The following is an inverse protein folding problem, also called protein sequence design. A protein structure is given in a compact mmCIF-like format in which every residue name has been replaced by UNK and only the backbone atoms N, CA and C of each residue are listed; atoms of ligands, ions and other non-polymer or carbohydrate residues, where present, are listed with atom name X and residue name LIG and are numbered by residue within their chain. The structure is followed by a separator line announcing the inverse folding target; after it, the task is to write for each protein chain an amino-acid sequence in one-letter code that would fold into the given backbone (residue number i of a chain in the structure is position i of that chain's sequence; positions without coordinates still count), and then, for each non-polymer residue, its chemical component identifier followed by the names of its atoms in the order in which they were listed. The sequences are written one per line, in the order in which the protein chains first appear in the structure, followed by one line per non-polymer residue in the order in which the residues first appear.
data_IF_092496772315
#
_entry.id   IF_092496772315
#
_cell.length_a   1.000
_cell.length_b   1.000
_cell.length_c   1.000
_cell.angle_alpha   90.00
_cell.angle_beta   90.00
_cell.angle_gamma   90.00
#
_symmetry.space_group_name_H-M   'P 1'
#
loop_
_entity.id
_entity.type
_entity.pdbx_description
1 polymer ?
#
# COMPACT_ATOMS: atom_id res chain seq x y z
N UNK A 1 -40.61 -47.91 -5.39
CA UNK A 1 -40.45 -46.91 -4.94
C UNK A 1 -39.41 -46.56 -4.29
N UNK A 2 -38.41 -45.26 -5.28
CA UNK A 2 -37.06 -44.92 -5.64
C UNK A 2 -36.85 -44.44 -4.13
N UNK A 3 -35.72 -45.25 -3.39
CA UNK A 3 -35.50 -43.86 -2.30
C UNK A 3 -34.69 -42.85 -2.52
N UNK A 4 -35.18 -41.35 -2.71
CA UNK A 4 -34.39 -40.18 -3.14
C UNK A 4 -33.84 -39.51 -1.73
N UNK A 5 -33.22 -39.72 -1.31
CA UNK A 5 -31.81 -39.54 -0.25
C UNK A 5 -30.93 -39.09 -1.00
N UNK A 6 -30.64 -37.94 -1.93
CA UNK A 6 -29.83 -37.32 -2.54
C UNK A 6 -29.55 -36.27 -1.23
N UNK A 7 -28.80 -36.70 -0.13
CA UNK A 7 -27.93 -36.22 0.71
C UNK A 7 -26.96 -34.88 -0.13
N UNK A 8 -26.58 -33.57 -0.46
CA UNK A 8 -26.08 -32.95 -0.73
C UNK A 8 -24.77 -33.17 -0.34
N UNK A 9 -24.02 -33.56 -0.59
CA UNK A 9 -22.30 -33.73 0.08
C UNK A 9 -21.77 -32.65 -0.99
N UNK A 10 -22.05 -31.64 0.09
CA UNK A 10 -20.66 -30.55 -0.58
C UNK A 10 -19.53 -30.40 -0.31
N UNK A 11 -18.73 -31.01 -1.11
CA UNK A 11 -17.52 -31.67 -0.78
C UNK A 11 -16.62 -30.56 -1.54
N UNK A 12 -16.18 -29.69 0.20
CA UNK A 12 -15.04 -28.61 0.08
C UNK A 12 -13.94 -28.91 -0.86
N UNK A 13 -13.97 -28.62 -1.54
CA UNK A 13 -12.63 -28.49 -2.50
C UNK A 13 -11.30 -27.79 -2.27
N UNK A 14 -10.38 -28.53 -2.42
CA UNK A 14 -8.91 -27.72 -1.54
C UNK A 14 -8.79 -26.42 -3.02
N UNK A 15 -8.16 -25.54 -2.02
CA UNK A 15 -7.82 -24.45 -2.47
C UNK A 15 -6.61 -23.91 -3.25
N UNK A 16 -6.23 -23.42 -4.05
CA UNK A 16 -4.46 -23.19 -4.34
C UNK A 16 -4.19 -22.37 -3.97
N UNK A 17 -3.26 -21.89 -3.39
CA UNK A 17 -2.45 -21.31 -2.77
C UNK A 17 -1.79 -19.84 -3.45
N UNK A 18 -1.40 -20.33 -5.01
CA UNK A 18 -1.09 -19.48 -5.67
C UNK A 18 -2.02 -18.45 -6.07
N UNK A 19 -3.08 -18.74 -6.12
CA UNK A 19 -4.81 -18.00 -6.46
C UNK A 19 -4.48 -16.85 -4.93
N UNK A 20 -4.63 -17.68 -3.60
CA UNK A 20 -4.07 -16.56 -2.77
C UNK A 20 -2.91 -15.77 -2.28
N UNK A 21 -1.74 -16.00 -3.10
CA UNK A 21 -0.85 -14.99 -3.03
C UNK A 21 -1.06 -13.88 -4.53
N UNK A 22 -1.87 -14.33 -5.46
CA UNK A 22 -2.27 -13.52 -6.40
C UNK A 22 -3.63 -12.54 -6.02
N UNK A 23 -4.21 -12.99 -4.96
CA UNK A 23 -5.33 -12.06 -3.97
C UNK A 23 -4.62 -10.91 -3.69
N UNK A 24 -3.95 -11.89 -2.61
CA UNK A 24 -3.11 -10.76 -1.63
C UNK A 24 -2.37 -9.63 -2.14
N UNK A 25 -1.77 -9.88 -3.63
CA UNK A 25 -0.54 -9.08 -3.95
C UNK A 25 -1.63 -7.62 -4.71
N UNK A 26 -2.72 -8.24 -5.18
CA UNK A 26 -3.87 -7.47 -5.43
C UNK A 26 -4.39 -6.34 -4.06
N UNK A 27 -4.86 -7.39 -3.10
CA UNK A 27 -5.37 -6.07 -2.28
C UNK A 27 -4.89 -7.23 -0.74
N UNK A 28 -3.89 -6.72 0.11
CA UNK A 28 -3.49 -7.60 1.39
C UNK A 28 -5.04 -7.94 2.46
N UNK A 29 -4.44 -9.21 2.31
CA UNK A 29 -6.18 -9.77 3.03
C UNK A 29 -6.83 -10.53 2.19
N UNK A 30 -6.91 -10.16 1.03
CA UNK A 30 -8.16 -11.64 -0.22
C UNK A 30 -7.66 -12.67 0.26
N UNK A 31 -6.49 -12.89 -0.09
CA UNK A 31 -5.99 -14.63 0.17
C UNK A 31 -6.20 -15.14 0.94
N UNK A 32 -6.36 -14.62 2.31
CA UNK A 32 -6.78 -14.82 3.67
C UNK A 32 -8.55 -15.21 3.57
N UNK A 33 -8.92 -14.26 3.13
CA UNK A 33 -10.59 -14.19 2.96
C UNK A 33 -11.00 -15.41 2.17
N UNK A 34 -10.16 -16.04 0.80
CA UNK A 34 -10.32 -16.68 -0.25
C UNK A 34 -10.19 -18.15 0.76
N UNK A 35 -8.63 -18.31 1.94
CA UNK A 35 -8.30 -19.37 2.59
C UNK A 35 -9.36 -19.43 3.47
N UNK A 36 -10.87 -18.78 3.96
CA UNK A 36 -11.12 -18.73 4.82
C UNK A 36 -11.40 -18.42 6.50
N UNK A 37 -10.51 -17.54 6.35
CA UNK A 37 -9.72 -16.74 7.67
C UNK A 37 -9.82 -15.34 7.56
N UNK A 38 -10.33 -14.30 7.29
CA UNK A 38 -11.10 -12.74 7.23
C UNK A 38 -10.32 -12.44 8.50
N UNK A 39 -10.57 -13.28 9.59
CA UNK A 39 -9.91 -12.20 10.55
C UNK A 39 -8.36 -11.64 10.76
N UNK A 40 -7.90 -12.76 10.02
CA UNK A 40 -6.44 -12.35 10.16
C UNK A 40 -5.92 -11.11 9.20
N UNK A 41 -7.04 -11.53 7.57
CA UNK A 41 -6.54 -10.71 6.49
C UNK A 41 -6.87 -9.51 6.78
N UNK A 42 -7.59 -9.19 7.69
CA UNK A 42 -8.79 -7.78 8.28
C UNK A 42 -7.29 -6.56 8.45
N UNK A 43 -6.47 -7.14 9.20
CA UNK A 43 -5.08 -6.36 9.21
C UNK A 43 -4.50 -6.19 8.56
N UNK A 44 -4.52 -6.67 7.35
CA UNK A 44 -3.54 -6.50 6.25
C UNK A 44 -4.29 -5.34 5.59
N UNK A 45 -4.90 -5.85 5.37
CA UNK A 45 -6.57 -4.50 4.25
C UNK A 45 -6.72 -3.01 5.21
N UNK A 46 -6.86 -2.99 6.93
CA UNK A 46 -6.55 -1.61 7.08
C UNK A 46 -5.37 -0.98 6.89
N UNK A 47 -3.77 -1.68 7.44
CA UNK A 47 -2.77 -1.68 7.06
C UNK A 47 -2.81 -0.75 5.83
N UNK A 48 -2.80 -1.30 4.24
CA UNK A 48 -3.39 -1.29 2.88
C UNK A 48 -3.69 0.00 2.94
N UNK A 49 -4.97 0.08 3.67
CA UNK A 49 -6.10 1.37 3.30
C UNK A 49 -5.07 2.65 4.22
N UNK A 50 -4.69 2.62 5.29
CA UNK A 50 -3.68 3.36 5.87
C UNK A 50 -2.94 3.99 5.26
N UNK A 51 -2.04 3.28 4.77
CA UNK A 51 -0.81 3.54 4.09
C UNK A 51 -1.31 4.35 2.74
N UNK A 52 -2.32 4.00 1.65
CA UNK A 52 -3.07 4.40 0.84
C UNK A 52 -3.50 6.10 1.29
N UNK A 53 -4.36 5.84 2.20
CA UNK A 53 -4.44 7.59 2.89
C UNK A 53 -3.20 8.06 3.24
N UNK A 54 -1.99 7.51 4.36
CA UNK A 54 -1.20 8.80 4.02
C UNK A 54 -0.41 9.14 2.44
N UNK A 55 -0.24 8.43 1.79
CA UNK A 55 0.27 8.26 0.40
C UNK A 55 -0.66 9.09 -0.14
N UNK A 56 -1.64 9.50 0.05
CA UNK A 56 -2.59 10.73 -0.99
C UNK A 56 -2.03 12.00 0.02
N UNK A 57 -2.79 12.18 1.38
CA UNK A 57 -2.34 13.15 2.01
C UNK A 57 -0.90 13.50 2.00
N UNK A 58 0.02 12.84 1.86
CA UNK A 58 1.24 13.48 1.35
C UNK A 58 1.51 13.75 0.32
N UNK A 59 0.80 12.99 -0.81
CA UNK A 59 0.85 13.97 -1.75
C UNK A 59 -0.15 15.36 -1.92
N UNK A 60 -0.89 15.05 -1.66
CA UNK A 60 -1.73 16.52 -1.91
C UNK A 60 -1.04 17.63 -0.84
N UNK A 61 -0.29 17.08 0.57
CA UNK A 61 0.40 17.99 1.57
C UNK A 61 1.77 18.56 0.77
N UNK A 62 2.74 17.91 -0.01
CA UNK A 62 3.02 18.32 -0.91
C UNK A 62 3.09 19.17 -1.93
N UNK A 63 1.98 18.78 -2.90
CA UNK A 63 1.62 19.64 -3.81
C UNK A 63 1.37 21.43 -2.97
N UNK A 64 0.47 21.15 -2.06
CA UNK A 64 0.75 22.76 -1.47
C UNK A 64 1.27 23.48 -1.13
N UNK A 65 2.17 22.97 -0.19
CA UNK A 65 3.61 23.11 0.14
C UNK A 65 4.36 23.60 -1.48
N UNK A 66 4.71 23.00 -2.27
CA UNK A 66 4.92 23.54 -3.85
C UNK A 66 4.22 24.75 -4.35
N UNK A 67 2.96 24.25 -4.34
CA UNK A 67 2.44 25.84 -4.53
C UNK A 67 2.61 26.85 -3.70
N UNK A 68 2.85 26.94 -2.43
CA UNK A 68 3.23 27.66 -1.38
C UNK A 68 4.38 28.58 -1.89
N UNK A 69 5.55 27.34 -1.87
CA UNK A 69 6.69 28.25 -1.93
C UNK A 69 6.94 29.24 -3.29
N UNK A 70 6.70 28.37 -4.54
CA UNK A 70 6.44 28.77 -5.99
C UNK A 70 5.89 30.24 -5.63
N UNK A 71 4.47 30.64 -5.21
CA UNK A 71 3.81 32.06 -5.55
C UNK A 71 4.61 32.61 -4.09
N UNK A 72 4.93 32.28 -3.19
CA UNK A 72 5.87 32.85 -2.02
C UNK A 72 7.12 33.69 -2.88
N UNK A 73 8.17 32.70 -3.85
CA UNK A 73 9.12 33.18 -4.55
C UNK A 73 8.87 34.30 -5.80
N UNK A 74 7.66 34.40 -6.04
CA UNK A 74 6.91 34.99 -6.95
C UNK A 74 6.75 36.53 -6.33
N UNK A 75 6.05 36.53 -5.40
CA UNK A 75 5.51 37.29 -4.59
C UNK A 75 6.79 38.44 -3.80
N UNK A 76 7.86 37.61 -3.32
CA UNK A 76 8.62 38.13 -1.93
C UNK A 76 9.98 38.16 -2.96
N UNK A 77 10.40 37.43 -3.81
CA UNK A 77 11.73 37.65 -4.43
C UNK A 77 11.36 38.09 -6.06
N UNK A 78 10.35 38.47 -6.26
CA UNK A 78 10.29 38.71 -8.13
C UNK A 78 10.76 37.47 -8.87
N UNK A 79 10.27 36.28 -8.87
CA UNK A 79 10.35 34.98 -9.71
C UNK A 79 9.58 34.96 -10.82
N UNK A 80 9.79 34.78 -11.79
CA UNK A 80 9.04 34.12 -12.92
C UNK A 80 8.66 32.72 -13.21
N UNK A 81 7.50 32.09 -12.72
CA UNK A 81 6.98 31.15 -12.22
C UNK A 81 7.20 30.22 -13.39
N UNK A 82 7.17 30.56 -14.54
CA UNK A 82 7.44 29.90 -15.96
C UNK A 82 8.03 29.35 -16.44
N UNK A 83 8.15 28.08 -16.90
CA UNK A 83 9.19 27.34 -17.63
C UNK A 83 10.22 26.77 -16.37
N UNK A 84 10.43 27.48 -15.10
CA UNK A 84 11.21 26.91 -14.26
C UNK A 84 10.78 25.53 -13.79
N UNK A 85 11.95 24.77 -13.31
CA UNK A 85 11.75 23.06 -12.65
C UNK A 85 12.23 23.24 -11.13
N UNK A 86 12.55 22.44 -10.55
CA UNK A 86 12.61 21.84 -9.33
C UNK A 86 13.67 22.23 -8.95
N UNK A 87 14.95 22.15 -9.83
CA UNK A 87 16.01 22.37 -9.46
C UNK A 87 16.10 23.92 -9.02
N UNK A 88 15.80 24.71 -9.65
CA UNK A 88 15.84 26.55 -9.97
C UNK A 88 15.05 26.68 -8.91
N UNK A 89 13.87 26.44 -8.28
CA UNK A 89 13.41 26.74 -7.54
C UNK A 89 14.20 26.18 -6.12
N UNK A 90 14.88 24.82 -5.60
CA UNK A 90 15.61 24.48 -4.38
C UNK A 90 17.06 25.59 -4.58
N UNK A 91 17.38 25.86 -5.74
CA UNK A 91 18.87 26.86 -5.97
C UNK A 91 18.14 28.04 -5.59
N UNK A 92 16.98 29.01 -5.87
CA UNK A 92 17.05 30.25 -5.15
C UNK A 92 16.87 30.20 -3.45
N UNK A 93 16.65 29.54 -2.89
CA UNK A 93 16.61 29.24 -1.62
C UNK A 93 18.15 29.45 -0.90
N UNK A 94 18.81 28.54 -1.81
CA UNK A 94 20.04 29.06 -0.92
C UNK A 94 20.81 30.44 -1.16
N UNK A 95 20.55 31.19 -2.23
CA UNK A 95 21.41 31.93 -2.25
C UNK A 95 20.19 33.68 -2.30
N UNK A 96 20.85 34.44 -2.01
CA UNK A 96 20.49 36.12 -1.74
C UNK A 96 19.44 36.18 -2.99
N UNK A 97 20.51 36.41 -4.28
CA UNK A 97 20.07 36.79 -5.39
C UNK A 97 20.63 35.88 -6.68
N UNK A 98 20.38 36.72 -8.24
CA UNK A 98 20.97 35.77 -8.97
C UNK A 98 22.74 36.36 -9.22
N UNK A 99 23.02 37.12 -8.89
CA UNK A 99 24.41 38.19 -8.96
C UNK A 99 25.45 37.11 -8.46
N UNK A 100 24.81 37.13 -6.79
CA UNK A 100 25.88 36.25 -5.69
C UNK A 100 25.78 34.62 -6.33
N UNK A 101 24.81 34.13 -6.73
CA UNK A 101 24.65 32.46 -7.29
C UNK A 101 26.03 32.65 -8.54
N UNK A 102 25.59 33.50 -9.95
CA UNK A 102 26.42 33.97 -10.76
C UNK A 102 28.34 34.12 -10.72
N UNK A 103 28.16 34.68 -9.41
CA UNK A 103 29.53 35.26 -9.15
C UNK A 103 30.30 34.06 -8.43
N UNK A 104 29.58 33.25 -7.70
CA UNK A 104 29.90 31.76 -7.46
C UNK A 104 30.14 31.27 -8.69
N UNK A 105 29.39 31.30 -9.17
CA UNK A 105 29.68 30.52 -10.63
C UNK A 105 30.44 30.92 -11.49
N UNK A 106 31.35 32.01 -11.37
CA UNK A 106 31.82 32.74 -12.17
C UNK A 106 33.41 32.22 -11.86
N UNK A 107 33.84 32.38 -10.24
CA UNK A 107 34.89 32.48 -9.39
C UNK A 107 35.47 31.00 -9.62
N UNK A 108 34.27 29.94 -9.73
CA UNK A 108 34.26 28.23 -9.78
C UNK A 108 34.83 27.94 -11.44
N UNK A 109 34.96 29.46 -12.56
CA UNK A 109 34.75 28.92 -13.90
C UNK A 109 33.98 27.90 -14.26
N UNK A 110 32.48 27.47 -13.43
CA UNK A 110 31.15 27.33 -14.26
C UNK A 110 29.96 27.80 -15.31
N UNK A 111 30.92 28.16 -15.96
CA UNK A 111 30.20 29.36 -16.62
C UNK A 111 28.93 28.72 -17.30
N UNK A 112 29.14 27.64 -17.33
CA UNK A 112 27.73 26.63 -18.29
C UNK A 112 26.76 26.40 -17.27
N UNK A 113 27.02 27.00 -16.29
CA UNK A 113 25.99 26.45 -14.89
C UNK A 113 25.12 28.01 -14.80
N UNK A 114 25.45 29.17 -15.00
CA UNK A 114 25.61 30.42 -14.69
C UNK A 114 24.18 30.89 -15.48
N UNK A 115 23.16 31.29 -14.71
CA UNK A 115 21.71 31.46 -15.31
C UNK A 115 21.94 32.97 -15.71
N UNK A 116 21.14 33.21 -16.93
CA UNK A 116 20.30 34.66 -17.86
C UNK A 116 19.58 35.19 -16.64
N UNK A 117 20.26 36.58 -16.25
CA UNK A 117 19.60 37.39 -15.39
C UNK A 117 17.92 37.70 -16.23
N UNK A 118 18.31 37.66 -17.35
CA UNK A 118 16.67 37.93 -18.06
C UNK A 118 14.93 36.86 -18.21
N UNK A 119 15.56 35.76 -17.83
CA UNK A 119 14.84 34.68 -17.60
C UNK A 119 14.82 34.14 -16.62
N UNK A 120 16.09 34.21 -15.39
CA UNK A 120 16.05 33.24 -14.02
C UNK A 120 15.86 33.96 -12.79
N UNK A 121 15.40 35.45 -13.30
CA UNK A 121 15.72 36.34 -12.21
C UNK A 121 14.93 35.69 -10.59
N UNK A 122 15.74 35.96 -9.63
CA UNK A 122 15.43 36.32 -8.30
C UNK A 122 16.19 37.13 -7.25
N UNK A 123 15.19 37.87 -6.64
CA UNK A 123 16.32 38.44 -5.49
C UNK A 123 15.71 38.60 -3.88
N UNK A 124 16.08 38.05 -3.13
CA UNK A 124 15.19 38.29 -1.55
C UNK A 124 15.63 39.59 -1.10
N UNK A 125 14.47 40.45 -0.64
CA UNK A 125 14.63 41.48 0.00
C UNK A 125 15.60 41.05 1.24
N UNK A 126 15.11 40.28 1.96
CA UNK A 126 15.79 39.87 3.50
C UNK A 126 16.19 38.43 3.72
N UNK A 127 17.02 38.18 4.81
CA UNK A 127 17.18 36.88 4.48
C UNK A 127 16.16 35.59 5.34
N UNK A 128 15.40 36.46 6.06
CA UNK A 128 14.32 35.89 6.34
C UNK A 128 13.24 35.38 5.62
N UNK A 129 13.07 36.05 4.79
CA UNK A 129 11.94 35.47 3.60
C UNK A 129 13.02 34.46 3.11
N UNK A 130 13.77 34.75 2.17
CA UNK A 130 14.68 33.18 1.83
C UNK A 130 14.75 32.42 2.59
N UNK A 131 14.87 32.32 3.98
CA UNK A 131 14.84 31.21 4.91
C UNK A 131 13.06 30.50 5.02
N UNK A 132 12.57 31.54 5.01
CA UNK A 132 10.99 31.19 5.03
C UNK A 132 10.62 30.03 3.76
N UNK A 133 10.90 30.85 2.66
CA UNK A 133 10.94 30.40 1.53
C UNK A 133 11.59 28.67 1.29
N UNK A 134 12.90 28.84 2.04
CA UNK A 134 13.40 27.19 2.52
C UNK A 134 13.28 26.59 2.80
N UNK A 135 12.18 26.96 3.94
CA UNK A 135 11.80 25.95 4.74
C UNK A 135 10.17 25.54 4.26
N UNK A 136 9.33 26.24 3.45
CA UNK A 136 8.83 25.61 2.57
C UNK A 136 8.87 24.48 1.84
N UNK A 137 9.92 24.86 0.85
CA UNK A 137 10.30 23.87 -0.08
C UNK A 137 10.92 22.28 0.20
N UNK A 138 11.24 23.16 1.28
CA UNK A 138 12.29 21.83 1.97
C UNK A 138 10.95 20.61 2.54
N UNK A 139 9.74 21.42 3.35
CA UNK A 139 8.60 20.42 3.51
C UNK A 139 8.06 19.80 2.70
N UNK A 140 7.81 20.61 1.03
CA UNK A 140 7.40 19.96 -0.07
C UNK A 140 8.26 18.82 -0.38
N UNK A 141 9.49 19.16 -0.28
CA UNK A 141 10.50 17.99 -0.95
C UNK A 141 10.75 17.00 0.22
N UNK A 142 10.53 17.15 1.53
CA UNK A 142 10.70 15.53 2.46
C UNK A 142 9.26 15.23 2.23
N UNK A 143 8.12 15.91 1.95
CA UNK A 143 6.53 14.96 1.57
C UNK A 143 6.82 13.92 0.62
N UNK A 144 7.48 14.25 -0.80
CA UNK A 144 7.44 13.85 -1.59
C UNK A 144 8.86 12.41 -1.60
N UNK A 145 9.64 12.91 -0.80
CA UNK A 145 10.83 12.15 -0.62
C UNK A 145 10.57 11.14 0.51
N UNK A 146 9.60 11.44 1.13
CA UNK A 146 8.60 10.27 2.39
C UNK A 146 8.19 9.13 1.83
N UNK A 147 7.07 9.46 0.58
CA UNK A 147 6.16 8.82 -0.48
C UNK A 147 7.16 7.50 -0.63
N UNK A 148 8.47 7.22 -0.79
CA UNK A 148 8.99 5.99 -1.11
C UNK A 148 8.88 4.83 -0.17
N UNK A 149 8.89 6.15 0.97
CA UNK A 149 8.89 4.65 1.94
C UNK A 149 7.36 4.16 2.71
N UNK A 150 6.55 4.53 2.28
CA UNK A 150 5.01 4.80 2.21
C UNK A 150 4.92 4.03 1.22
N UNK A 151 5.31 3.68 0.21
CA UNK A 151 4.93 2.52 -0.88
C UNK A 151 6.09 1.29 -0.67
N UNK A 152 7.21 1.77 0.13
CA UNK A 152 7.64 0.52 0.23
C UNK A 152 7.24 -0.75 1.11
N UNK A 153 6.43 0.15 2.27
CA UNK A 153 5.61 -0.45 3.55
C UNK A 153 4.62 -0.81 2.93
N UNK A 154 3.87 -0.49 1.79
CA UNK A 154 2.61 -1.02 1.24
C UNK A 154 3.64 -1.94 0.51
N UNK A 155 4.63 -2.15 0.06
CA UNK A 155 4.85 -3.89 -0.62
C UNK A 155 5.17 -4.56 0.21
N UNK A 156 5.72 -4.39 1.20
CA UNK A 156 6.32 -5.25 2.49
C UNK A 156 5.21 -5.95 3.18
N UNK A 157 3.81 -5.27 3.36
CA UNK A 157 2.42 -5.69 3.68
C UNK A 157 1.78 -6.51 2.88
N UNK A 158 2.03 -6.23 1.30
CA UNK A 158 1.86 -7.04 0.43
C UNK A 158 2.16 -8.39 0.94
N UNK A 159 3.64 -8.62 0.68
CA UNK A 159 4.38 -9.80 1.25
C UNK A 159 4.18 -10.75 2.09
N UNK A 160 3.88 -9.47 3.08
CA UNK A 160 3.45 -10.45 4.11
C UNK A 160 2.11 -10.94 4.40
N UNK A 161 1.07 -10.04 4.23
CA UNK A 161 -0.06 -10.92 3.58
C UNK A 161 -0.14 -12.11 2.84
N UNK A 162 0.74 -12.20 1.66
CA UNK A 162 0.76 -13.28 0.83
C UNK A 162 1.17 -14.77 1.63
N UNK A 163 2.59 -14.34 2.32
CA UNK A 163 2.94 -15.58 3.00
C UNK A 163 1.45 -16.23 4.04
N UNK A 164 1.21 -15.27 4.43
CA UNK A 164 0.45 -15.80 5.68
C UNK A 164 -1.25 -16.10 5.48
N UNK A 165 -1.06 -15.68 3.89
CA UNK A 165 -2.39 -16.33 2.94
C UNK A 165 -2.33 -17.75 2.54
N UNK A 166 -0.93 -17.82 2.12
CA UNK A 166 -0.76 -19.34 1.84
C UNK A 166 -0.73 -20.35 2.71
N UNK A 167 -0.10 -19.98 4.06
CA UNK A 167 -0.14 -20.33 5.43
C UNK A 167 -2.03 -21.10 6.19
N UNK A 168 -2.77 -19.72 5.87
CA UNK A 168 -4.24 -19.84 5.86
C UNK A 168 -4.81 -21.04 4.91
N UNK A 169 -4.43 -20.92 3.93
CA UNK A 169 -4.63 -22.03 2.33
C UNK A 169 -4.47 -23.31 2.86
N UNK A 170 -3.58 -23.38 3.12
CA UNK A 170 -2.18 -25.07 3.20
C UNK A 170 -3.49 -25.70 4.11
N UNK A 171 -3.56 -24.71 5.86
CA UNK A 171 -4.37 -25.06 6.97
C UNK A 171 -5.90 -25.25 6.70
N UNK A 172 -6.64 -24.70 5.59
CA UNK A 172 -7.69 -25.10 5.32
C UNK A 172 -7.84 -26.58 4.36
N UNK A 173 -6.74 -26.57 2.67
CA UNK A 173 -6.97 -27.68 2.49
C UNK A 173 -6.40 -28.74 3.84
N UNK A 174 -5.90 -29.07 4.66
CA UNK A 174 -5.66 -30.15 5.91
C UNK A 174 -6.58 -30.54 6.24
N UNK A 175 -7.42 -29.27 6.95
CA UNK A 175 -8.85 -29.37 7.35
C UNK A 175 -9.44 -30.51 6.53
N UNK A 176 -9.70 -30.05 5.38
CA UNK A 176 -10.39 -30.94 4.69
C UNK A 176 -9.98 -32.48 4.54
N UNK A 177 -8.61 -32.72 4.52
CA UNK A 177 -7.90 -34.27 4.47
C UNK A 177 -8.59 -34.86 5.51
N UNK A 178 -8.86 -34.18 7.28
CA UNK A 178 -8.81 -34.64 7.69
C UNK A 178 -10.34 -34.70 8.25
N UNK A 179 -10.80 -34.38 7.52
CA UNK A 179 -12.70 -34.42 7.33
C UNK A 179 -12.93 -35.29 6.82
N UNK A 180 -12.33 -35.71 5.57
CA UNK A 180 -12.67 -36.83 4.92
C UNK A 180 -12.37 -38.19 5.30
N UNK A 181 -11.58 -38.23 6.51
CA UNK A 181 -10.67 -39.11 7.26
C UNK A 181 -12.13 -39.68 8.38
N UNK A 182 -13.03 -38.88 8.96
CA UNK A 182 -13.74 -38.86 10.17
C UNK A 182 -15.20 -38.92 9.40
N UNK A 183 -15.59 -40.13 9.92
CA UNK A 183 -17.30 -39.72 9.35
C UNK A 183 -18.51 -40.81 10.27
N UNK A 184 -19.61 -39.90 10.14
CA UNK A 184 -20.67 -40.45 11.08
C UNK A 184 -21.59 -41.49 9.63
N UNK A 185 -21.94 -42.47 10.25
CA UNK A 185 -23.09 -43.67 9.81
C UNK A 185 -24.33 -43.58 10.62
N UNK A 186 -25.82 -43.53 9.75
CA UNK A 186 -26.80 -43.65 11.03
C UNK A 186 -27.44 -45.54 10.24
N UNK A 187 -27.17 -46.37 11.75
CA UNK A 187 -27.86 -47.93 11.27
C UNK A 187 -29.22 -47.17 11.91
N UNK A 188 -30.61 -47.45 10.84
CA UNK A 188 -32.08 -48.10 11.45
C UNK A 188 -32.56 -49.22 11.19
N UNK A 189 -32.51 -49.93 12.47
CA UNK A 189 -32.89 -51.43 12.18
C UNK A 189 -34.70 -51.78 11.06
N UNK A 190 -34.31 -52.09 9.83
CA UNK A 190 -35.42 -52.03 9.18
C UNK A 190 -36.51 -53.21 9.28
N UNK A 191 -36.85 -53.58 10.33
CA UNK A 191 -37.29 -54.65 11.06
C UNK A 191 -38.90 -54.10 11.11
N UNK A 192 -39.98 -53.78 9.99
CA UNK A 192 -41.17 -53.32 11.17
C UNK A 192 -41.65 -54.03 12.55
N UNK A 193 -41.25 -55.08 13.29
CA UNK A 193 -41.05 -55.28 14.30
C UNK A 193 -40.76 -55.25 15.29
N UNK A 194 -39.57 -54.58 15.02
CA UNK A 194 -38.20 -54.28 16.34
C UNK A 194 -38.49 -53.10 17.05
N UNK A 195 -38.35 -52.70 18.15
CA UNK A 195 -38.38 -51.68 18.86
C UNK A 195 -37.32 -50.92 18.04
N UNK A 196 -37.76 -49.44 17.64
CA UNK A 196 -37.30 -48.84 16.80
C UNK A 196 -35.86 -48.01 17.60
N UNK A 197 -34.55 -48.35 16.62
CA UNK A 197 -33.62 -47.95 17.39
C UNK A 197 -32.73 -47.49 16.08
N UNK A 198 -31.90 -46.45 16.94
CA UNK A 198 -31.31 -45.70 15.98
C UNK A 198 -29.70 -46.08 16.68
N UNK A 199 -29.14 -46.23 15.83
CA UNK A 199 -27.03 -46.71 16.34
C UNK A 199 -26.93 -45.56 15.48
N UNK A 200 -26.07 -45.04 16.10
CA UNK A 200 -24.95 -43.96 16.20
C UNK A 200 -23.70 -44.64 16.02
N UNK A 201 -22.87 -44.83 14.74
CA UNK A 201 -21.96 -45.08 14.97
C UNK A 201 -20.76 -44.23 14.38
N UNK A 202 -19.45 -44.39 15.03
CA UNK A 202 -18.29 -42.97 14.61
C UNK A 202 -16.99 -44.17 14.19
N UNK A 203 -16.37 -43.64 12.90
CA UNK A 203 -15.43 -44.44 12.39
C UNK A 203 -14.28 -43.27 12.32
N UNK A 204 -12.66 -43.82 12.23
CA UNK A 204 -11.87 -43.00 12.09
C UNK A 204 -10.94 -43.84 11.38
N UNK A 205 -10.59 -43.36 9.79
CA UNK A 205 -9.87 -44.15 9.08
C UNK A 205 -8.56 -43.96 9.18
N UNK A 206 -7.44 -44.40 10.20
CA UNK A 206 -5.88 -44.56 10.17
C UNK A 206 -5.50 -44.76 9.17
#
# INVERSE_FOLDING_TARGET
MKNLSNSLEIKSQKKNPALAILFSMLLPGMGELYGGNYQSGQYFTIAEAAFLGVYVGMNFYGDWKKDNYETFAGSAAGVDLKGKNEDYFGRIGEYKDIEQYNNIKALNREFNKMYDPAVFYWQWKNDEDRKNYRDMWLSSRHAYNNLRFVVGAMLLNRLTSAINAVRVVTAYNKSLESSDQTGLYFNANPDPNAVSSITVNFFTAF
#
